data_IF_659946693493
#
_entry.id   IF_659946693493
#
_cell.length_a   1.000
_cell.length_b   1.000
_cell.length_c   1.000
_cell.angle_alpha   90.00
_cell.angle_beta   90.00
_cell.angle_gamma   90.00
#
_symmetry.space_group_name_H-M   'P 1'
#
loop_
_entity.id
_entity.type
_entity.pdbx_description
1 polymer ?
#
# COMPACT_ATOMS: atom_id res chain seq x y z
N UNK A 1 -25.09 11.51 -45.44
CA UNK A 1 -23.69 12.68 -44.60
C UNK A 1 -24.73 12.46 -43.25
N UNK A 2 -25.75 12.57 -43.13
CA UNK A 2 -26.83 12.67 -41.16
C UNK A 2 -25.87 11.20 -40.31
N UNK A 3 -25.77 9.52 -41.19
CA UNK A 3 -25.13 8.63 -40.48
C UNK A 3 -24.29 8.20 -40.54
N UNK A 4 -23.49 9.13 -40.92
CA UNK A 4 -21.81 9.34 -40.86
C UNK A 4 -21.41 10.16 -39.36
N UNK A 5 -22.33 10.97 -39.83
CA UNK A 5 -21.97 11.87 -38.25
C UNK A 5 -22.62 11.30 -37.09
N UNK A 6 -23.74 10.52 -37.03
CA UNK A 6 -24.22 9.96 -35.93
C UNK A 6 -23.29 8.82 -35.75
N UNK A 7 -22.58 7.99 -36.48
CA UNK A 7 -21.47 6.91 -36.09
C UNK A 7 -20.41 7.63 -35.84
N UNK A 8 -19.70 9.08 -35.97
CA UNK A 8 -18.59 9.30 -35.71
C UNK A 8 -18.87 10.20 -34.06
N UNK A 9 -19.84 10.60 -33.76
CA UNK A 9 -20.09 11.18 -32.57
C UNK A 9 -20.50 10.31 -31.44
N UNK A 10 -20.71 8.98 -31.92
CA UNK A 10 -20.76 7.67 -31.03
C UNK A 10 -19.60 7.22 -30.73
N UNK A 11 -18.63 6.93 -31.90
CA UNK A 11 -17.49 6.77 -31.35
C UNK A 11 -16.75 7.60 -30.40
N UNK A 12 -16.83 8.95 -30.85
CA UNK A 12 -16.17 10.40 -29.85
C UNK A 12 -16.84 9.86 -28.80
N UNK A 13 -17.57 9.33 -28.08
CA UNK A 13 -18.44 9.05 -26.91
C UNK A 13 -18.11 7.93 -26.61
N UNK A 14 -17.64 7.10 -27.05
CA UNK A 14 -16.63 5.77 -26.60
C UNK A 14 -15.05 6.20 -25.96
N UNK A 15 -14.45 7.13 -26.85
CA UNK A 15 -13.16 7.34 -26.09
C UNK A 15 -13.02 8.18 -24.88
N UNK A 16 -14.49 8.86 -24.73
CA UNK A 16 -14.30 9.88 -23.39
C UNK A 16 -14.44 8.78 -22.06
N UNK A 17 -15.00 7.47 -22.71
CA UNK A 17 -14.21 6.71 -21.25
C UNK A 17 -13.48 6.06 -21.09
N UNK A 18 -12.28 6.19 -21.91
CA UNK A 18 -10.85 5.38 -21.56
C UNK A 18 -10.11 5.99 -20.32
N UNK A 19 -10.04 5.39 -19.67
CA UNK A 19 -9.76 5.24 -18.19
C UNK A 19 -9.15 6.54 -17.90
N UNK A 20 -10.26 7.42 -16.93
CA UNK A 20 -9.63 8.27 -15.71
C UNK A 20 -8.94 6.64 -14.86
N UNK A 21 -7.08 6.67 -15.02
CA UNK A 21 -6.72 5.91 -13.75
C UNK A 21 -6.27 6.97 -13.17
N UNK A 22 -7.27 7.20 -12.01
CA UNK A 22 -6.71 7.57 -10.56
C UNK A 22 -6.03 7.07 -10.05
N UNK A 23 -4.64 7.84 -10.06
CA UNK A 23 -3.34 7.55 -9.42
C UNK A 23 -3.83 7.36 -8.24
N UNK A 24 -3.91 6.79 -7.22
CA UNK A 24 -4.34 6.41 -5.87
C UNK A 24 -2.88 6.83 -5.11
N UNK A 25 -3.05 7.92 -4.05
CA UNK A 25 -1.74 8.11 -3.19
C UNK A 25 -2.00 7.17 -1.99
N UNK A 26 -1.00 6.74 -1.83
CA UNK A 26 -1.06 5.55 -0.18
C UNK A 26 -1.06 6.78 1.12
N UNK A 27 -2.23 5.94 1.51
CA UNK A 27 -2.84 7.47 2.73
C UNK A 27 -1.90 6.00 3.78
N UNK A 28 -1.15 6.29 4.57
CA UNK A 28 -0.71 5.88 6.06
C UNK A 28 -1.36 6.65 7.09
N UNK A 29 -1.86 6.06 8.47
CA UNK A 29 -2.01 6.73 9.87
C UNK A 29 -1.36 7.61 10.04
N UNK A 30 -1.53 9.18 10.58
CA UNK A 30 -0.82 9.97 10.75
C UNK A 30 0.11 9.48 11.79
N UNK A 31 1.43 9.64 12.23
CA UNK A 31 2.21 9.46 13.22
C UNK A 31 2.02 9.97 14.67
N UNK A 32 1.06 10.81 15.16
CA UNK A 32 0.60 10.93 16.04
C UNK A 32 -0.53 10.65 16.73
N UNK A 33 -0.93 9.47 15.67
CA UNK A 33 -2.24 8.60 16.12
C UNK A 33 -1.87 7.05 16.19
N UNK A 34 -0.69 7.02 15.72
CA UNK A 34 -0.17 5.27 16.40
C UNK A 34 0.47 5.66 17.64
N UNK A 35 0.26 4.27 18.53
CA UNK A 35 1.03 4.01 19.81
C UNK A 35 2.55 3.53 19.13
N UNK A 36 2.02 2.31 18.42
CA UNK A 36 3.25 0.93 18.22
C UNK A 36 2.82 0.77 17.02
N UNK A 37 4.03 0.58 15.93
CA UNK A 37 3.96 0.05 14.92
C UNK A 37 4.53 -1.84 15.29
N UNK A 38 3.72 -2.68 14.58
CA UNK A 38 3.81 -4.29 15.03
C UNK A 38 4.07 -4.49 13.95
N UNK A 39 5.52 -5.46 13.81
CA UNK A 39 5.84 -6.15 12.04
C UNK A 39 6.06 -7.74 12.61
N UNK A 40 5.58 -8.26 11.53
CA UNK A 40 5.35 -9.49 11.22
C UNK A 40 5.91 -10.21 10.03
N UNK A 41 6.42 -11.50 9.99
CA UNK A 41 6.50 -12.00 8.96
C UNK A 41 5.71 -13.14 9.06
N UNK A 42 4.81 -13.46 7.69
CA UNK A 42 3.85 -14.59 7.61
C UNK A 42 3.71 -15.69 7.95
N UNK A 43 5.57 -16.09 7.70
CA UNK A 43 5.70 -17.90 8.24
C UNK A 43 6.51 -17.69 9.75
N UNK A 44 6.75 -16.38 10.39
CA UNK A 44 7.07 -16.35 11.76
C UNK A 44 5.78 -16.19 12.63
N UNK A 45 6.14 -16.77 13.98
CA UNK A 45 5.26 -16.23 14.98
C UNK A 45 5.88 -14.50 16.07
N UNK A 46 7.02 -14.41 15.57
CA UNK A 46 7.91 -13.50 16.53
C UNK A 46 7.36 -12.01 15.86
N UNK A 47 6.92 -11.29 16.97
CA UNK A 47 6.64 -10.26 16.47
C UNK A 47 7.46 -9.06 16.81
N UNK A 48 7.84 -7.79 16.02
CA UNK A 48 9.14 -6.87 16.11
C UNK A 48 8.10 -5.54 16.41
N UNK A 49 8.03 -4.75 17.33
CA UNK A 49 7.43 -3.37 17.64
C UNK A 49 8.17 -2.47 17.81
N UNK A 50 7.67 -1.20 16.61
CA UNK A 50 8.34 0.08 17.13
C UNK A 50 7.43 0.88 17.95
N UNK A 51 8.28 1.68 18.86
CA UNK A 51 7.37 2.29 19.73
C UNK A 51 7.87 3.73 20.21
N UNK A 52 9.10 4.10 19.45
CA UNK A 52 9.63 5.15 19.66
C UNK A 52 9.04 5.93 18.50
N UNK A 53 8.66 7.58 18.79
CA UNK A 53 7.84 8.52 17.97
C UNK A 53 8.77 8.85 16.75
N UNK A 54 9.96 8.98 17.44
CA UNK A 54 10.73 9.47 16.07
C UNK A 54 10.91 8.18 14.93
N UNK A 55 11.05 7.06 15.03
CA UNK A 55 11.02 5.89 14.29
C UNK A 55 9.93 5.45 13.74
N UNK A 56 8.75 6.08 14.33
CA UNK A 56 7.45 5.56 14.01
C UNK A 56 7.19 6.25 12.60
N UNK A 57 7.16 8.43 13.34
CA UNK A 57 6.94 9.10 12.10
C UNK A 57 7.75 8.62 10.67
N UNK A 58 8.95 8.36 11.04
CA UNK A 58 10.39 8.23 9.90
C UNK A 58 9.90 7.46 8.99
N UNK A 59 9.51 6.09 9.58
CA UNK A 59 9.02 4.90 8.74
C UNK A 59 7.85 5.31 8.06
N UNK A 60 6.68 5.96 8.42
CA UNK A 60 5.07 6.25 7.64
C UNK A 60 5.93 7.11 6.98
N UNK A 61 6.74 8.09 7.02
CA UNK A 61 6.90 9.56 6.38
C UNK A 61 7.84 8.64 4.91
N UNK A 62 8.98 7.80 4.98
CA UNK A 62 9.29 7.01 4.11
C UNK A 62 8.93 6.58 3.38
N UNK A 63 7.61 5.43 3.91
CA UNK A 63 7.12 4.68 3.12
C UNK A 63 6.06 5.36 2.00
N UNK A 64 5.35 6.70 2.89
CA UNK A 64 4.32 7.58 2.06
C UNK A 64 5.39 8.20 0.87
N UNK A 65 6.26 9.05 1.07
CA UNK A 65 7.40 9.55 -0.03
C UNK A 65 8.13 8.58 -1.23
N UNK A 66 7.99 7.51 -1.22
CA UNK A 66 8.91 6.56 -1.47
C UNK A 66 7.80 5.29 -2.25
N UNK A 67 6.63 5.42 -2.29
CA UNK A 67 5.93 4.79 -2.62
C UNK A 67 5.32 5.31 -4.25
N UNK A 68 4.96 4.67 -5.05
CA UNK A 68 4.31 5.20 -6.28
C UNK A 68 2.68 3.76 -6.60
N UNK A 69 1.70 4.85 -7.19
CA UNK A 69 0.64 3.84 -7.23
C UNK A 69 0.71 3.05 -8.75
N UNK A 70 0.60 2.17 -8.25
CA UNK A 70 0.16 0.85 -9.59
C UNK A 70 -1.27 1.33 -10.03
N UNK A 71 -1.10 0.35 -11.00
CA UNK A 71 -2.91 -0.18 -11.72
C UNK A 71 -3.57 -1.49 -11.11
N UNK A 72 -2.75 -2.04 -10.38
CA UNK A 72 -3.45 -3.15 -9.50
C UNK A 72 -4.22 -3.29 -8.69
N UNK A 73 -4.86 -3.62 -7.93
CA UNK A 73 -6.53 -3.45 -7.26
C UNK A 73 -5.79 -4.83 -5.80
N UNK A 74 -5.90 -3.99 -4.91
CA UNK A 74 -6.16 -4.95 -3.73
C UNK A 74 -7.74 -5.49 -3.74
N UNK A 75 -8.04 -6.71 -3.78
CA UNK A 75 -9.09 -7.06 -3.71
C UNK A 75 -9.33 -8.25 -2.62
N UNK A 76 -8.36 -8.72 -1.93
CA UNK A 76 -8.57 -9.68 -0.22
C UNK A 76 -7.86 -8.53 0.60
N UNK A 77 -8.59 -9.47 1.92
CA UNK A 77 -7.63 -9.37 3.22
C UNK A 77 -6.48 -9.02 3.48
N UNK A 78 -5.36 -9.82 2.69
CA UNK A 78 -4.42 -10.12 2.71
C UNK A 78 -3.56 -10.99 1.46
N UNK A 79 -2.45 -10.58 1.05
CA UNK A 79 -2.26 -11.07 -0.23
C UNK A 79 -2.36 -12.27 -0.80
N UNK A 80 -2.80 -12.72 -1.47
CA UNK A 80 -3.17 -14.31 -2.22
C UNK A 80 -1.93 -14.61 -2.99
N UNK A 81 -1.40 -14.56 -3.58
CA UNK A 81 -0.33 -15.00 -4.47
C UNK A 81 1.02 -14.92 -4.51
N UNK A 82 1.06 -14.48 -3.13
CA UNK A 82 2.49 -14.57 -2.23
C UNK A 82 2.86 -15.06 -1.25
N UNK A 83 4.04 -15.92 -1.42
CA UNK A 83 3.70 -16.62 -0.39
C UNK A 83 4.73 -15.97 1.35
N UNK A 84 5.46 -15.04 0.79
CA UNK A 84 6.11 -14.63 2.14
C UNK A 84 6.10 -13.15 1.83
N UNK A 85 5.60 -12.46 3.35
CA UNK A 85 5.18 -11.24 3.33
C UNK A 85 5.15 -10.80 4.55
N UNK A 86 5.25 -9.40 5.02
CA UNK A 86 5.70 -8.15 6.33
C UNK A 86 4.47 -8.13 6.49
N UNK A 87 3.33 -8.11 7.66
CA UNK A 87 1.94 -7.39 8.43
C UNK A 87 2.90 -6.43 8.87
N UNK A 88 2.82 -5.44 8.87
CA UNK A 88 2.50 -4.20 9.15
C UNK A 88 1.69 -3.52 9.74
N UNK A 89 1.22 -3.63 11.23
CA UNK A 89 0.21 -3.22 12.14
C UNK A 89 0.47 -2.21 12.56
N UNK A 90 -0.49 -1.14 12.66
CA UNK A 90 -0.39 0.58 12.93
C UNK A 90 -1.31 0.07 14.41
N UNK A 91 -1.31 0.16 15.23
CA UNK A 91 -1.89 0.57 16.50
C UNK A 91 -1.98 1.78 16.85
N UNK A 92 -3.54 2.02 17.65
CA UNK A 92 -3.57 3.72 17.12
C UNK A 92 -4.17 4.11 18.77
N UNK A 93 -3.44 5.41 19.22
CA UNK A 93 -3.58 5.26 20.80
C UNK A 93 -5.22 5.51 21.40
N UNK A 94 -5.58 6.04 20.61
CA UNK A 94 -7.41 5.79 20.90
C UNK A 94 -8.96 5.48 19.99
N UNK A 95 -7.79 4.76 19.37
CA UNK A 95 -8.85 3.97 18.16
C UNK A 95 -8.98 2.63 18.25
N UNK A 96 -9.69 1.60 18.80
CA UNK A 96 -9.70 0.17 18.71
C UNK A 96 -9.77 -0.55 17.51
N UNK A 97 -9.79 -0.14 16.44
CA UNK A 97 -9.28 -0.64 15.44
C UNK A 97 -7.72 -0.57 14.67
N UNK A 98 -7.33 -1.04 14.78
CA UNK A 98 -6.10 -1.33 13.82
C UNK A 98 -5.89 -0.91 12.11
N UNK A 99 -5.23 -0.13 12.23
CA UNK A 99 -4.97 -0.32 10.40
C UNK A 99 -3.79 -1.17 10.24
N UNK A 100 -3.82 -1.81 8.73
CA UNK A 100 -2.75 -2.82 8.10
C UNK A 100 -2.38 -2.58 7.02
N UNK A 101 -1.08 -2.74 6.96
CA UNK A 101 -0.56 -2.62 5.61
C UNK A 101 0.16 -4.11 5.36
N UNK A 102 0.73 -4.23 3.87
CA UNK A 102 1.33 -6.02 3.82
C UNK A 102 2.58 -5.50 2.83
N UNK A 103 4.19 -5.64 3.20
CA UNK A 103 5.15 -5.36 2.29
C UNK A 103 5.41 -6.81 1.66
N UNK A 104 5.26 -6.54 0.63
CA UNK A 104 5.96 -8.08 -0.14
C UNK A 104 7.09 -8.13 -1.42
N UNK A 105 7.94 -8.78 -2.12
CA UNK A 105 8.36 -8.77 -2.88
C UNK A 105 7.18 -9.97 -4.23
N UNK A 106 7.26 -8.99 -5.25
CA UNK A 106 6.58 -9.86 -6.08
C UNK A 106 7.45 -9.53 -7.92
N UNK A 107 7.95 -10.72 -8.39
CA UNK A 107 8.72 -10.02 -10.19
C UNK A 107 9.69 -8.83 -9.52
N UNK A 108 10.77 -8.79 -8.45
CA UNK A 108 11.65 -8.55 -7.91
C UNK A 108 11.43 -6.74 -7.83
N UNK A 109 10.14 -6.42 -7.68
CA UNK A 109 10.08 -5.40 -6.98
C UNK A 109 9.18 -5.63 -5.57
N UNK A 110 9.30 -4.25 -4.86
CA UNK A 110 8.50 -4.54 -3.64
C UNK A 110 7.35 -3.59 -3.59
N UNK A 111 5.98 -3.97 -2.73
CA UNK A 111 5.10 -3.78 -2.55
C UNK A 111 4.38 -3.76 -1.02
N UNK A 112 3.30 -2.06 -1.42
CA UNK A 112 2.91 -2.41 -0.10
C UNK A 112 1.74 -2.39 -0.68
N UNK A 113 0.85 -3.51 -0.07
CA UNK A 113 -1.10 -3.68 -0.11
C UNK A 113 -1.34 -3.12 1.06
N UNK A 114 -2.56 -2.30 1.05
CA UNK A 114 -3.53 -1.84 1.62
C UNK A 114 -5.07 -2.52 1.75
N UNK A 115 -5.77 -3.43 2.32
CA UNK A 115 -6.60 -4.55 1.78
C UNK A 115 -7.90 -3.14 1.26
N UNK A 116 -8.53 -3.90 0.36
CA UNK A 116 -9.91 -2.95 -0.42
C UNK A 116 -9.36 -1.70 -0.86
N UNK A 117 -8.19 -0.85 -0.76
CA UNK A 117 -7.41 -0.04 -0.83
C UNK A 117 -6.75 0.36 -2.09
N UNK A 118 -5.55 -0.50 -1.87
CA UNK A 118 -4.58 -0.56 -3.06
C UNK A 118 -3.30 -1.32 -3.12
N UNK A 119 -2.47 -1.07 -4.01
CA UNK A 119 -1.08 -2.05 -4.04
C UNK A 119 -0.10 -0.67 -4.61
N UNK A 120 0.81 -0.52 -3.85
CA UNK A 120 2.03 0.58 -4.65
C UNK A 120 2.99 -0.03 -4.68
N UNK A 121 3.81 0.33 -5.43
CA UNK A 121 5.74 -0.14 -5.57
C UNK A 121 5.90 0.73 -4.39
N UNK A 122 7.31 0.59 -3.71
CA UNK A 122 7.84 0.95 -2.79
C UNK A 122 9.36 0.74 -3.73
N UNK A 123 10.08 1.32 -3.11
CA UNK A 123 11.71 1.46 -3.51
C UNK A 123 12.36 0.43 -2.60
N UNK A 124 13.59 -0.38 -2.64
CA UNK A 124 13.96 -1.40 -2.23
C UNK A 124 14.35 -0.95 -0.65
N UNK A 125 14.94 0.33 -0.64
CA UNK A 125 15.05 1.15 0.50
C UNK A 125 14.28 0.90 1.35
N UNK A 126 12.81 0.92 1.01
CA UNK A 126 11.55 0.71 2.22
C UNK A 126 11.87 -0.92 3.05
N UNK A 127 11.83 -1.69 1.75
CA UNK A 127 11.98 -2.82 2.45
C UNK A 127 13.13 -3.47 3.13
N UNK A 128 14.48 -3.17 2.96
CA UNK A 128 15.28 -2.93 3.61
C UNK A 128 15.38 -2.84 4.79
N UNK A 129 14.63 -1.35 5.06
CA UNK A 129 14.14 -0.84 6.53
C UNK A 129 13.34 -1.47 7.35
N UNK A 130 12.24 -1.97 6.90
CA UNK A 130 11.30 -2.85 7.75
C UNK A 130 11.65 -4.03 7.91
N UNK A 131 12.89 -5.01 7.20
CA UNK A 131 13.54 -6.00 7.43
C UNK A 131 14.74 -5.77 8.47
N UNK A 132 15.50 -4.68 8.50
CA UNK A 132 16.26 -4.44 9.60
C UNK A 132 15.48 -4.03 10.81
N UNK A 133 14.29 -3.06 10.92
CA UNK A 133 13.52 -3.20 12.20
C UNK A 133 13.21 -3.92 12.85
N UNK A 134 12.57 -5.76 11.60
CA UNK A 134 12.33 -6.66 12.21
C UNK A 134 13.70 -7.58 12.95
N UNK A 135 14.25 -7.41 12.13
CA UNK A 135 15.75 -7.57 12.73
C UNK A 135 16.53 -7.29 14.04
N UNK A 136 16.31 -6.06 14.34
CA UNK A 136 16.58 -5.44 15.64
C UNK A 136 16.44 -6.15 16.80
#
# INVERSE_FOLDING_TARGET
MKKIITIIVCSISFLVLSACVSKKKLVLPEPETISVISLQKKISEDIKTITKREEISKLIDEIQKQSTSTTLESLNDQPTNVKDYIIIKFSHQNEENDSVAYLYTMKEKQYIEQPYVGIWEVSPDIANRVEEAYSS
#
